data_IF_659274871644
#
_entry.id   IF_659274871644
#
_cell.length_a   1.000
_cell.length_b   1.000
_cell.length_c   1.000
_cell.angle_alpha   90.00
_cell.angle_beta   90.00
_cell.angle_gamma   90.00
#
_symmetry.space_group_name_H-M   'P 1'
#
loop_
_entity.id
_entity.type
_entity.pdbx_description
1 polymer ?
#
# COMPACT_ATOMS: atom_id res chain seq x y z
N UNK A 1 -65.01 -41.22 -5.21
CA UNK A 1 -64.07 -41.27 -6.06
C UNK A 1 -63.12 -40.00 -6.26
N UNK A 2 -62.02 -40.08 -5.41
CA UNK A 2 -60.37 -39.55 -5.13
C UNK A 2 -60.51 -38.02 -4.76
N UNK A 3 -60.50 -37.98 -3.59
CA UNK A 3 -60.10 -36.76 -3.05
C UNK A 3 -58.60 -37.00 -3.11
N UNK A 4 -57.87 -35.66 -4.02
CA UNK A 4 -56.33 -35.45 -3.67
C UNK A 4 -55.88 -34.30 -3.43
N UNK A 5 -56.12 -34.06 -1.73
CA UNK A 5 -54.56 -32.90 -1.29
C UNK A 5 -53.58 -33.16 -2.31
N UNK A 6 -53.31 -31.96 -2.60
CA UNK A 6 -52.19 -31.94 -3.09
C UNK A 6 -51.21 -30.56 -2.20
N UNK A 7 -50.30 -31.14 -1.40
CA UNK A 7 -48.99 -30.73 -0.37
C UNK A 7 -48.16 -29.58 -0.45
N UNK A 8 -48.96 -28.15 -0.46
CA UNK A 8 -48.14 -27.50 -1.20
C UNK A 8 -46.85 -27.51 -0.84
N UNK A 9 -45.69 -27.55 -1.60
CA UNK A 9 -44.41 -27.78 -1.04
C UNK A 9 -43.80 -26.64 -0.94
N UNK A 10 -43.40 -26.07 0.51
CA UNK A 10 -43.10 -24.82 0.40
C UNK A 10 -41.22 -24.02 0.24
N UNK A 11 -41.65 -23.69 -1.28
CA UNK A 11 -40.70 -23.24 -2.03
C UNK A 11 -39.89 -22.05 -0.94
N UNK A 12 -38.85 -22.73 -0.54
CA UNK A 12 -37.75 -21.91 0.46
C UNK A 12 -37.27 -20.70 -0.70
N UNK A 13 -37.72 -19.39 -0.68
CA UNK A 13 -37.95 -18.08 -1.03
C UNK A 13 -36.11 -18.12 -0.95
N UNK A 14 -36.16 -18.50 -2.89
CA UNK A 14 -34.27 -17.72 -2.98
C UNK A 14 -34.04 -16.35 -2.80
N UNK A 15 -33.41 -15.76 -1.85
CA UNK A 15 -33.11 -14.21 -1.87
C UNK A 15 -32.57 -13.89 -3.16
N UNK A 16 -34.09 -12.84 -3.75
CA UNK A 16 -33.57 -11.98 -5.16
C UNK A 16 -31.85 -11.54 -5.20
N UNK A 17 -31.53 -11.30 -6.66
CA UNK A 17 -29.99 -11.31 -7.07
C UNK A 17 -29.78 -10.08 -6.74
N UNK A 18 -30.41 -9.09 -5.88
CA UNK A 18 -30.39 -7.39 -5.54
C UNK A 18 -30.28 -7.34 -4.23
N UNK A 19 -30.13 -8.24 -3.53
CA UNK A 19 -29.23 -8.36 -2.26
C UNK A 19 -28.42 -7.44 -1.94
N UNK A 20 -28.26 -6.70 -1.30
CA UNK A 20 -27.41 -5.52 -0.75
C UNK A 20 -25.93 -5.88 -1.39
N UNK A 21 -25.58 -5.25 -2.43
CA UNK A 21 -24.47 -5.71 -3.27
C UNK A 21 -22.81 -5.96 -1.69
N UNK A 22 -22.97 -7.34 -1.41
CA UNK A 22 -22.17 -7.59 -0.41
C UNK A 22 -20.44 -6.66 -0.45
N UNK A 23 -20.29 -6.24 0.32
CA UNK A 23 -18.31 -5.07 0.51
C UNK A 23 -17.71 -5.79 0.31
N UNK A 24 -17.49 -6.23 -1.11
CA UNK A 24 -15.97 -7.03 -1.84
C UNK A 24 -15.10 -6.86 -1.09
N UNK A 25 -14.70 -6.13 0.34
CA UNK A 25 -13.65 -6.00 1.32
C UNK A 25 -14.07 -6.96 2.16
N UNK A 26 -14.91 -7.73 2.61
CA UNK A 26 -15.92 -8.25 3.57
C UNK A 26 -14.81 -9.75 3.45
N UNK A 27 -14.20 -10.41 2.66
CA UNK A 27 -13.20 -11.37 2.34
C UNK A 27 -11.83 -11.40 2.12
N UNK A 28 -11.25 -9.30 2.02
CA UNK A 28 -10.10 -9.69 1.79
C UNK A 28 -9.33 -9.71 3.78
N UNK A 29 -7.74 -9.05 3.13
CA UNK A 29 -7.06 -8.80 4.45
C UNK A 29 -8.28 -7.91 5.44
N UNK A 30 -8.26 -8.74 7.04
CA UNK A 30 -7.29 -9.20 7.33
C UNK A 30 -7.90 -10.55 7.36
N UNK A 31 -9.05 -10.97 6.61
CA UNK A 31 -9.47 -12.13 6.45
C UNK A 31 -8.98 -13.29 5.47
N UNK A 32 -8.39 -12.51 4.59
CA UNK A 32 -7.46 -13.44 3.84
C UNK A 32 -6.17 -12.62 3.41
N UNK A 33 -5.29 -13.03 2.35
CA UNK A 33 -4.35 -12.88 1.77
C UNK A 33 -4.52 -11.93 0.55
N UNK A 34 -5.79 -11.82 0.70
CA UNK A 34 -6.47 -10.74 -0.69
C UNK A 34 -6.22 -9.34 -0.36
N UNK A 35 -6.14 -8.16 -1.15
CA UNK A 35 -6.12 -7.33 -0.78
C UNK A 35 -7.27 -6.47 -0.69
N UNK A 36 -7.61 -5.81 -0.12
CA UNK A 36 -8.58 -4.99 -0.30
C UNK A 36 -8.25 -3.36 -0.69
N UNK A 37 -9.63 -3.12 -0.93
CA UNK A 37 -10.17 -1.92 -2.03
C UNK A 37 -9.12 -0.62 -1.68
N UNK A 38 -8.42 -0.26 -0.34
CA UNK A 38 -7.76 0.63 0.45
C UNK A 38 -6.19 -0.10 0.57
N UNK A 39 -6.07 -1.05 0.27
CA UNK A 39 -4.32 -1.61 0.24
C UNK A 39 -4.44 -1.43 -1.28
N UNK A 40 -4.75 -1.88 -2.58
CA UNK A 40 -4.45 -1.73 -3.67
C UNK A 40 -4.52 0.01 -4.02
N UNK A 41 -5.07 0.85 -3.25
CA UNK A 41 -5.35 2.01 -3.83
C UNK A 41 -3.85 2.59 -2.89
N UNK A 42 -3.69 2.49 -2.49
CA UNK A 42 -2.79 2.94 -1.64
C UNK A 42 -0.74 2.19 -1.85
N UNK A 43 -0.69 1.10 -2.53
CA UNK A 43 -0.03 0.87 -3.36
C UNK A 43 0.11 1.36 -4.83
N UNK A 44 -1.02 1.78 -5.84
CA UNK A 44 -1.32 2.30 -6.88
C UNK A 44 -0.44 3.95 -6.66
N UNK A 45 -1.03 4.48 -5.44
CA UNK A 45 -0.54 5.92 -5.55
C UNK A 45 0.98 5.64 -4.95
N UNK A 46 1.55 4.80 -4.59
CA UNK A 46 3.51 4.26 -4.15
C UNK A 46 4.21 4.19 -5.31
N UNK A 47 3.47 3.11 -6.32
CA UNK A 47 4.02 3.15 -7.29
C UNK A 47 4.31 3.96 -8.11
N UNK A 48 3.20 5.70 -8.26
CA UNK A 48 3.19 6.35 -8.89
C UNK A 48 3.84 7.11 -8.38
N UNK A 49 4.29 7.33 -6.89
CA UNK A 49 5.02 8.38 -6.27
C UNK A 49 6.63 7.92 -6.63
N UNK A 50 7.02 6.47 -6.89
CA UNK A 50 8.06 6.00 -6.30
C UNK A 50 9.25 6.24 -8.13
N UNK A 51 8.06 6.21 -9.50
CA UNK A 51 7.92 6.76 -10.51
C UNK A 51 8.67 8.09 -10.59
N UNK A 52 7.72 8.67 -10.39
CA UNK A 52 8.23 10.34 -10.21
C UNK A 52 9.05 10.49 -9.40
N UNK A 53 10.06 9.84 -8.86
CA UNK A 53 11.25 9.93 -7.82
C UNK A 53 12.16 9.37 -8.34
N UNK A 54 11.85 8.56 -9.13
CA UNK A 54 13.34 8.32 -10.58
C UNK A 54 13.46 6.60 -10.32
N UNK A 55 12.56 6.01 -9.55
CA UNK A 55 12.64 4.72 -9.65
C UNK A 55 11.99 4.07 -10.93
N UNK A 56 12.84 2.88 -11.40
CA UNK A 56 11.94 2.20 -13.08
C UNK A 56 10.68 1.54 -12.18
N UNK A 57 9.17 1.50 -13.33
CA UNK A 57 8.68 0.73 -13.09
C UNK A 57 8.42 -0.38 -12.11
N UNK A 58 9.13 -1.18 -12.55
CA UNK A 58 9.35 -2.86 -12.01
C UNK A 58 9.99 -2.28 -10.46
N UNK A 59 10.73 -1.57 -10.45
CA UNK A 59 11.01 -1.67 -8.89
C UNK A 59 10.20 -0.58 -7.69
N UNK A 60 9.51 0.25 -8.76
CA UNK A 60 8.05 0.86 -8.11
C UNK A 60 7.33 0.11 -7.28
N UNK A 61 6.96 -0.72 -8.50
CA UNK A 61 6.09 -1.97 -7.89
C UNK A 61 6.33 -2.79 -7.04
N UNK A 62 7.90 -3.55 -7.04
CA UNK A 62 8.47 -4.39 -6.10
C UNK A 62 8.86 -3.77 -4.64
N UNK A 63 9.11 -2.30 -4.45
CA UNK A 63 8.83 -1.44 -3.76
C UNK A 63 7.53 -1.18 -2.91
N UNK A 64 6.39 -0.98 -3.60
CA UNK A 64 4.98 -0.52 -3.50
C UNK A 64 4.49 -1.98 -2.43
N UNK A 65 4.95 -3.55 -3.27
CA UNK A 65 4.20 -4.17 -2.63
C UNK A 65 4.68 -4.40 -1.20
N UNK A 66 6.28 -4.20 -1.58
CA UNK A 66 7.01 -4.63 0.17
C UNK A 66 5.85 -3.93 1.00
N UNK A 67 5.85 -2.79 0.87
CA UNK A 67 5.19 -1.59 1.70
C UNK A 67 3.81 -2.20 1.91
N UNK A 68 3.22 -3.30 1.32
CA UNK A 68 1.81 -3.64 1.76
C UNK A 68 1.74 -4.62 2.82
N UNK A 69 2.80 -5.36 2.64
CA UNK A 69 3.47 -6.23 3.79
C UNK A 69 3.44 -5.60 5.04
N UNK A 70 4.24 -4.50 5.01
CA UNK A 70 4.83 -3.43 6.25
C UNK A 70 3.94 -2.91 6.78
N UNK A 71 2.90 -2.98 6.11
CA UNK A 71 1.48 -2.12 6.57
C UNK A 71 0.80 -2.78 7.44
N UNK A 72 0.88 -4.08 7.30
CA UNK A 72 0.35 -5.40 7.95
C UNK A 72 0.75 -5.47 8.87
N UNK A 73 2.08 -5.32 8.63
CA UNK A 73 2.91 -5.62 10.37
C UNK A 73 2.91 -4.65 11.20
N UNK A 74 2.47 -3.44 10.94
CA UNK A 74 2.79 -2.22 11.46
C UNK A 74 4.17 -1.85 11.94
N UNK A 75 4.80 -2.38 10.68
CA UNK A 75 6.54 -2.07 10.70
C UNK A 75 6.77 -0.59 10.59
N UNK A 76 7.20 -0.04 11.40
CA UNK A 76 7.73 1.73 11.30
C UNK A 76 8.70 1.77 10.21
N UNK A 77 10.08 1.28 9.79
CA UNK A 77 10.40 1.39 8.87
C UNK A 77 9.90 2.33 7.47
N UNK A 78 11.12 2.84 6.52
CA UNK A 78 10.92 3.77 5.56
C UNK A 78 11.37 3.89 4.62
N UNK A 79 10.96 3.99 3.30
CA UNK A 79 12.14 4.12 1.95
C UNK A 79 11.97 5.83 2.15
N UNK A 80 13.34 6.16 1.78
CA UNK A 80 13.51 7.63 1.50
C UNK A 80 12.42 8.12 0.47
N UNK A 81 11.68 7.15 -0.46
CA UNK A 81 10.98 7.64 -1.87
C UNK A 81 10.00 7.61 -0.66
N UNK A 82 9.63 7.59 0.29
CA UNK A 82 8.15 7.90 0.88
C UNK A 82 8.59 9.42 1.84
N UNK A 83 9.87 9.45 1.40
CA UNK A 83 10.07 11.17 2.41
C UNK A 83 9.89 12.39 2.15
N UNK A 84 9.20 13.17 2.79
CA UNK A 84 8.60 14.66 1.70
C UNK A 84 10.11 15.54 1.65
N UNK A 85 10.97 14.81 2.74
CA UNK A 85 12.33 15.51 2.60
C UNK A 85 13.20 14.83 1.39
N UNK A 86 12.94 14.09 0.36
CA UNK A 86 13.61 13.62 -0.26
C UNK A 86 13.69 14.71 -1.61
N UNK A 87 14.80 14.75 -2.40
CA UNK A 87 15.13 16.05 -3.19
C UNK A 87 15.82 15.05 -4.13
N UNK A 88 15.42 15.82 -5.88
CA UNK A 88 15.60 15.47 -7.38
C UNK A 88 15.04 13.63 -7.35
N UNK A 89 15.10 13.77 -8.48
CA UNK A 89 14.94 12.02 -8.91
C UNK A 89 15.80 11.18 -9.37
N UNK A 90 17.09 12.25 -9.80
CA UNK A 90 18.57 11.61 -9.26
C UNK A 90 19.68 12.28 -10.46
N UNK A 91 20.66 12.83 -9.34
CA UNK A 91 20.65 11.92 -7.72
C UNK A 91 19.95 12.52 -7.74
N UNK A 92 19.32 11.42 -6.26
CA UNK A 92 18.89 12.02 -4.71
C UNK A 92 19.79 13.20 -3.58
N UNK A 93 18.83 13.79 -3.09
CA UNK A 93 19.51 14.32 -1.84
C UNK A 93 18.26 14.61 -0.23
N UNK A 94 19.22 13.99 0.54
CA UNK A 94 18.15 14.37 1.94
C UNK A 94 18.38 15.55 2.06
N UNK A 95 16.85 16.55 2.24
CA UNK A 95 16.77 17.86 2.51
C UNK A 95 16.60 18.12 4.03
N UNK A 96 16.47 16.62 5.02
CA UNK A 96 16.40 16.99 6.25
C UNK A 96 18.17 16.35 6.89
N UNK A 97 19.11 15.96 5.64
CA UNK A 97 20.24 15.52 6.20
C UNK A 97 20.89 15.32 7.81
N UNK A 98 21.30 16.48 8.02
CA UNK A 98 21.45 16.34 9.83
C UNK A 98 20.26 15.59 10.78
N UNK A 99 19.34 16.09 10.68
CA UNK A 99 18.41 15.24 11.34
C UNK A 99 17.92 13.56 11.28
N UNK A 100 18.37 13.31 9.80
CA UNK A 100 18.67 12.13 9.37
C UNK A 100 19.62 11.50 9.65
N UNK A 101 21.01 12.06 10.19
CA UNK A 101 22.41 11.45 10.49
C UNK A 101 22.98 10.93 8.84
N UNK A 102 22.48 11.62 7.90
CA UNK A 102 22.83 11.08 6.89
C UNK A 102 24.22 11.81 5.91
N UNK A 103 24.48 12.99 6.70
CA UNK A 103 25.91 13.98 6.48
C UNK A 103 26.01 14.96 7.54
N UNK A 104 27.34 15.47 7.86
CA UNK A 104 27.83 16.66 8.45
C UNK A 104 27.64 17.34 8.18
N UNK A 105 27.68 17.94 6.80
CA UNK A 105 27.52 18.95 5.79
C UNK A 105 26.43 18.94 4.22
N UNK A 106 25.45 19.76 4.69
CA UNK A 106 24.85 19.83 2.99
C UNK A 106 25.27 19.17 1.83
N UNK A 107 26.36 19.81 1.64
CA UNK A 107 27.14 19.53 -0.06
C UNK A 107 27.24 17.72 -0.08
N UNK A 108 27.29 17.02 1.02
CA UNK A 108 27.60 15.40 1.34
C UNK A 108 26.79 14.92 1.53
N UNK A 109 25.11 15.58 1.03
CA UNK A 109 23.86 14.92 1.76
C UNK A 109 23.18 14.55 0.42
N UNK A 110 24.29 13.53 -0.33
CA UNK A 110 23.97 12.77 -1.35
C UNK A 110 23.60 11.39 -0.76
N UNK A 111 22.41 10.91 -1.61
CA UNK A 111 22.23 9.76 -1.48
C UNK A 111 21.74 8.53 -2.37
N UNK A 112 22.60 7.08 -1.75
CA UNK A 112 23.15 6.37 -2.77
C UNK A 112 21.75 5.57 -3.25
N UNK A 113 21.24 5.27 -4.78
CA UNK A 113 20.53 4.03 -5.25
C UNK A 113 19.37 3.18 -4.23
N UNK A 114 20.88 2.59 -3.66
CA UNK A 114 20.09 1.31 -2.63
C UNK A 114 19.88 1.90 -1.31
N UNK A 115 20.31 2.78 -0.79
CA UNK A 115 19.88 3.60 0.47
C UNK A 115 18.47 4.26 0.28
N UNK A 116 18.34 5.16 -0.91
CA UNK A 116 16.73 5.11 -1.43
C UNK A 116 15.70 4.18 -1.50
N UNK A 117 15.94 3.19 -1.52
CA UNK A 117 15.55 2.14 -1.94
C UNK A 117 15.38 1.46 -0.80
N UNK A 118 16.04 1.81 0.23
CA UNK A 118 16.12 0.14 1.82
C UNK A 118 14.72 0.77 2.38
N UNK A 119 13.84 -0.50 3.41
CA UNK A 119 13.46 0.59 4.35
C UNK A 119 14.49 0.17 5.26
N UNK A 120 13.98 1.44 6.12
CA UNK A 120 15.22 1.84 7.07
C UNK A 120 14.27 2.78 8.10
N UNK A 121 15.18 2.77 9.57
CA UNK A 121 14.57 3.43 10.49
C UNK A 121 15.38 4.94 9.95
N UNK A 122 15.13 5.93 9.96
CA UNK A 122 15.25 7.30 9.76
C UNK A 122 15.16 8.21 10.97
N UNK A 123 15.42 9.10 11.55
CA UNK A 123 15.03 10.06 12.40
C UNK A 123 14.91 11.32 12.32
N UNK A 124 15.03 11.84 10.91
CA UNK A 124 14.87 12.88 10.21
C UNK A 124 13.45 12.54 9.42
N UNK A 125 13.17 11.05 9.49
CA UNK A 125 12.04 10.95 8.30
C UNK A 125 10.59 11.54 8.04
N UNK A 126 10.07 11.95 7.50
CA UNK A 126 8.65 12.17 7.54
C UNK A 126 7.76 11.66 6.20
N UNK A 127 6.92 10.87 6.50
CA UNK A 127 6.31 10.36 4.92
C UNK A 127 5.33 11.25 4.37
N UNK A 128 5.15 11.53 2.65
CA UNK A 128 3.93 12.27 2.63
C UNK A 128 2.89 11.39 2.63
N UNK A 129 1.76 12.61 2.89
CA UNK A 129 0.23 11.86 2.99
C UNK A 129 -0.40 11.78 1.77
N UNK A 130 -0.23 10.38 1.75
CA UNK A 130 -0.82 9.63 0.14
C UNK A 130 -2.27 9.55 0.25
#
# INVERSE_FOLDING_TARGET
>A
MQVGTKVAESQKSQPAANDAALDPDSYCWPHSSAWNTSEIALFNRRAALFVRRGADEAQAEKLADRLVTRDREDDDRRLCLECRHLQGATPWRCGNWCMAGVAVRSGDAGLARDMVMLLQRCPGAHSIPL
#
